data_IF_598334593036
#
_entry.id   IF_598334593036
#
_cell.length_a   1.000
_cell.length_b   1.000
_cell.length_c   1.000
_cell.angle_alpha   90.00
_cell.angle_beta   90.00
_cell.angle_gamma   90.00
#
_symmetry.space_group_name_H-M   'P 1'
#
loop_
_entity.id
_entity.type
_entity.pdbx_description
1 polymer ?
#
# COMPACT_ATOMS: atom_id res chain seq x y z
N UNK A 1 16.39 19.49 -13.45
CA UNK A 1 16.93 18.51 -13.39
C UNK A 1 15.92 17.56 -13.33
N UNK A 2 15.01 17.24 -14.15
CA UNK A 2 13.52 16.58 -14.59
C UNK A 2 14.17 15.09 -14.13
N UNK A 3 13.37 14.49 -12.93
CA UNK A 3 13.52 12.74 -12.92
C UNK A 3 12.45 12.42 -14.12
N UNK A 4 13.83 11.86 -15.27
CA UNK A 4 13.36 10.66 -16.10
C UNK A 4 13.17 9.62 -15.15
N UNK A 5 12.06 9.81 -14.76
CA UNK A 5 11.36 8.66 -14.25
C UNK A 5 10.64 7.78 -15.28
N UNK A 6 10.99 7.08 -16.01
CA UNK A 6 11.34 5.66 -17.00
C UNK A 6 10.62 4.77 -15.96
N UNK A 7 9.46 4.54 -15.89
CA UNK A 7 8.53 3.57 -15.64
C UNK A 7 9.80 2.04 -15.48
N UNK A 8 10.35 1.98 -14.39
CA UNK A 8 10.86 0.34 -14.41
C UNK A 8 10.15 -0.53 -15.35
N UNK A 9 10.73 -0.98 -16.61
CA UNK A 9 9.45 -1.75 -17.06
C UNK A 9 8.92 -3.20 -16.79
N UNK A 10 9.41 -3.36 -15.09
CA UNK A 10 9.09 -4.47 -14.61
C UNK A 10 8.13 -4.47 -13.63
N UNK A 11 7.55 -2.78 -13.16
CA UNK A 11 6.62 -2.77 -11.77
C UNK A 11 5.31 -2.89 -12.88
N UNK A 12 4.00 -3.57 -12.31
CA UNK A 12 2.88 -3.62 -12.44
C UNK A 12 2.19 -2.46 -12.35
N UNK A 13 0.94 -2.10 -13.33
CA UNK A 13 0.25 -1.17 -13.74
C UNK A 13 -0.42 -0.81 -11.83
N UNK A 14 -0.74 -1.62 -11.85
CA UNK A 14 -1.43 -1.65 -9.80
C UNK A 14 -0.26 -2.10 -8.91
N UNK A 15 -0.38 -1.43 -7.62
CA UNK A 15 -0.03 -2.16 -6.18
C UNK A 15 -1.27 -2.52 -5.62
N UNK A 16 -1.58 -3.58 -5.93
CA UNK A 16 -2.68 -4.39 -5.00
C UNK A 16 -2.26 -5.32 -3.45
N UNK A 17 -1.35 -5.87 -3.31
CA UNK A 17 -0.66 -6.66 -2.94
C UNK A 17 0.64 -6.69 -2.28
N UNK A 18 1.64 -7.36 -1.58
CA UNK A 18 2.81 -7.67 -1.33
C UNK A 18 2.88 -9.33 -2.21
N UNK A 19 1.92 -10.00 -1.85
CA UNK A 19 1.59 -11.82 -2.52
C UNK A 19 1.78 -11.45 -4.16
N UNK A 20 2.89 -12.09 -4.90
CA UNK A 20 3.49 -12.09 -6.35
C UNK A 20 4.10 -10.68 -6.26
N UNK A 21 4.60 -10.31 -6.00
CA UNK A 21 5.69 -8.72 -5.57
C UNK A 21 7.11 -9.65 -5.55
N UNK A 22 8.19 -9.65 -6.44
CA UNK A 22 9.21 -10.18 -6.40
C UNK A 22 10.20 -9.46 -5.87
N UNK A 23 11.36 -9.86 -5.25
CA UNK A 23 12.37 -9.38 -3.91
C UNK A 23 12.87 -8.40 -5.17
N UNK A 24 13.42 -8.24 -6.34
CA UNK A 24 13.75 -7.34 -7.28
C UNK A 24 12.79 -6.18 -7.25
N UNK A 25 11.59 -6.66 -7.45
CA UNK A 25 10.65 -5.06 -7.08
C UNK A 25 10.52 -4.30 -6.09
N UNK A 26 10.61 -5.34 -5.22
CA UNK A 26 10.82 -4.74 -3.98
C UNK A 26 11.72 -3.68 -3.31
N UNK A 27 12.85 -4.08 -3.68
CA UNK A 27 14.42 -3.59 -3.33
C UNK A 27 14.22 -2.08 -4.34
N UNK A 28 13.54 -2.30 -5.86
CA UNK A 28 13.59 -1.00 -6.27
C UNK A 28 12.66 -0.26 -6.03
N UNK A 29 11.39 -0.96 -5.56
CA UNK A 29 10.64 0.40 -4.41
C UNK A 29 11.71 0.90 -3.57
N UNK A 30 12.19 0.67 -2.74
CA UNK A 30 12.81 0.59 -1.34
C UNK A 30 14.08 1.78 -2.27
N UNK A 31 14.69 1.50 -2.84
CA UNK A 31 15.75 2.28 -3.61
C UNK A 31 14.88 3.20 -4.09
N UNK A 32 14.06 3.81 -4.65
CA UNK A 32 12.98 4.84 -5.13
C UNK A 32 12.50 5.44 -4.08
N UNK A 33 11.96 5.09 -2.92
CA UNK A 33 12.11 5.64 -2.22
C UNK A 33 13.10 6.57 -1.09
N UNK A 34 14.53 5.74 -1.16
CA UNK A 34 15.47 6.97 -0.88
C UNK A 34 15.85 7.92 -1.64
N UNK A 35 15.39 8.36 -3.00
CA UNK A 35 15.60 9.15 -3.66
C UNK A 35 14.21 10.24 -3.13
N UNK A 36 13.10 9.85 -3.11
CA UNK A 36 11.85 10.39 -2.58
C UNK A 36 12.45 10.80 -1.17
N UNK A 37 12.70 9.95 -0.49
CA UNK A 37 13.55 10.70 0.92
C UNK A 37 14.29 11.90 1.14
N UNK A 38 15.11 12.04 0.02
CA UNK A 38 16.31 12.83 0.09
C UNK A 38 15.69 14.52 -0.72
N UNK A 39 14.42 13.91 -1.64
CA UNK A 39 13.44 15.24 -1.99
C UNK A 39 12.71 15.84 -0.99
N UNK A 40 12.56 15.07 -0.21
CA UNK A 40 11.45 15.28 1.44
C UNK A 40 12.33 16.40 2.25
N UNK A 41 13.48 16.20 2.53
CA UNK A 41 14.41 17.02 3.19
C UNK A 41 14.89 18.03 2.73
N UNK A 42 14.86 18.57 1.21
CA UNK A 42 14.90 20.04 0.86
C UNK A 42 13.78 21.44 1.21
N UNK A 43 14.10 22.39 1.18
CA UNK A 43 13.55 23.51 1.67
C UNK A 43 12.21 23.50 0.96
N UNK A 44 12.26 23.02 -0.18
CA UNK A 44 11.11 22.82 -1.07
C UNK A 44 10.61 21.69 -1.65
N UNK A 45 10.43 20.20 -0.68
CA UNK A 45 10.01 19.19 -1.12
C UNK A 45 8.89 18.59 -2.14
N UNK A 46 9.09 19.13 -3.01
CA UNK A 46 8.15 19.32 -3.92
C UNK A 46 8.91 18.83 -5.49
N UNK A 47 8.27 18.14 -6.41
CA UNK A 47 8.79 17.70 -7.33
C UNK A 47 7.25 17.70 -8.88
N UNK A 48 7.75 17.62 -10.25
CA UNK A 48 6.85 17.83 -10.69
C UNK A 48 6.55 16.62 -11.31
N UNK A 49 6.82 15.29 -10.36
CA UNK A 49 6.76 13.73 -11.22
C UNK A 49 5.32 13.60 -11.80
N UNK A 50 4.49 13.90 -10.98
CA UNK A 50 2.83 13.90 -11.51
C UNK A 50 2.14 14.80 -11.93
N UNK A 51 2.53 15.69 -12.00
CA UNK A 51 2.17 17.07 -12.77
C UNK A 51 1.14 17.11 -14.28
N UNK A 52 0.20 17.51 -14.07
CA UNK A 52 -1.01 17.43 -14.80
C UNK A 52 -1.71 15.92 -14.80
N UNK A 53 -1.56 14.74 -13.32
CA UNK A 53 -1.33 13.34 -13.09
C UNK A 53 -3.16 13.89 -11.99
N UNK A 54 -3.92 13.21 -11.97
CA UNK A 54 -5.08 13.11 -11.21
C UNK A 54 -4.53 11.86 -10.08
N UNK A 55 -4.89 12.32 -8.89
CA UNK A 55 -4.74 11.37 -7.75
C UNK A 55 -6.34 11.11 -7.15
N UNK A 56 -7.05 9.89 -7.05
CA UNK A 56 -7.99 10.34 -6.06
C UNK A 56 -8.02 9.36 -5.15
N UNK A 57 -8.50 9.65 -3.66
CA UNK A 57 -8.41 8.78 -2.48
C UNK A 57 -9.90 8.87 -2.27
N UNK A 58 -9.63 7.56 -2.28
CA UNK A 58 -11.65 6.33 -2.43
C UNK A 58 -10.97 5.84 -0.85
N UNK A 59 -11.88 6.57 0.08
CA UNK A 59 -12.31 5.73 1.12
C UNK A 59 -13.28 5.13 1.59
N UNK A 60 -13.54 4.13 1.91
CA UNK A 60 -14.84 3.49 2.57
C UNK A 60 -14.62 3.13 3.86
N UNK A 61 -13.55 2.86 4.24
CA UNK A 61 -13.03 3.04 5.56
C UNK A 61 -12.52 3.78 6.08
N UNK A 62 -13.14 4.77 7.16
CA UNK A 62 -12.03 5.59 8.13
C UNK A 62 -10.60 5.77 8.45
N UNK A 63 -10.13 6.70 8.00
CA UNK A 63 -8.12 6.61 8.16
C UNK A 63 -7.66 8.01 7.86
N UNK A 64 -7.90 8.88 9.15
CA UNK A 64 -7.02 9.87 8.84
C UNK A 64 -5.65 9.72 8.24
N UNK A 65 -4.85 9.01 9.22
CA UNK A 65 -3.53 9.05 9.34
C UNK A 65 -2.91 8.60 7.21
N UNK A 66 -3.55 7.33 6.96
CA UNK A 66 -3.57 6.89 5.71
C UNK A 66 -4.20 7.76 4.59
N UNK A 67 -4.94 8.59 4.26
CA UNK A 67 -5.49 9.59 3.83
C UNK A 67 -4.79 10.84 3.53
N UNK A 68 -3.90 10.98 4.75
CA UNK A 68 -3.48 12.17 4.71
C UNK A 68 -2.11 12.16 4.14
N UNK A 69 -1.38 11.10 4.24
CA UNK A 69 -0.21 10.64 4.29
C UNK A 69 -0.06 10.23 2.51
N UNK A 70 -1.38 9.87 1.87
CA UNK A 70 -0.99 9.84 0.38
C UNK A 70 -1.51 11.08 -0.23
N UNK A 71 -2.32 11.90 0.20
CA UNK A 71 -2.64 13.32 0.12
C UNK A 71 -1.55 14.33 -0.30
N UNK A 72 -0.41 13.76 1.10
CA UNK A 72 0.49 14.91 0.77
C UNK A 72 1.45 14.64 0.47
N UNK A 73 1.71 13.43 0.17
CA UNK A 73 2.75 12.56 -1.43
C UNK A 73 1.90 12.75 -2.84
N UNK A 74 0.78 12.93 -3.00
CA UNK A 74 0.13 13.47 -4.24
C UNK A 74 0.66 15.15 -4.49
N UNK A 75 0.61 15.79 -3.62
CA UNK A 75 0.85 17.04 -3.40
C UNK A 75 2.83 17.41 -3.83
N UNK A 76 3.23 16.47 -3.12
CA UNK A 76 4.74 17.21 -3.12
C UNK A 76 4.84 16.45 -4.40
N UNK A 77 3.98 15.55 -5.41
CA UNK A 77 4.67 14.78 -6.68
C UNK A 77 4.18 15.79 -7.66
N UNK A 78 3.33 17.09 -6.88
CA UNK A 78 2.49 17.83 -8.46
C UNK A 78 1.58 17.55 -8.51
N UNK A 79 1.05 16.25 -8.32
CA UNK A 79 -0.74 16.07 -8.70
C UNK A 79 -1.54 16.90 -8.37
N UNK A 80 -2.95 16.85 -8.72
CA UNK A 80 -4.14 17.47 -8.42
C UNK A 80 -4.94 16.12 -7.58
N UNK A 81 -5.55 16.24 -6.87
CA UNK A 81 -6.16 15.07 -5.83
C UNK A 81 -7.41 15.82 -5.65
N UNK A 82 -8.12 14.65 -5.85
CA UNK A 82 -9.72 14.35 -5.23
C UNK A 82 -9.59 13.75 -4.15
N UNK A 83 -11.01 13.72 -3.42
CA UNK A 83 -10.85 13.12 -2.08
C UNK A 83 -12.42 12.33 -2.23
N UNK A 84 -12.45 11.29 -1.82
CA UNK A 84 -14.10 11.13 -1.95
C UNK A 84 -14.04 10.07 -0.68
N UNK A 85 -14.99 10.18 0.27
CA UNK A 85 -15.52 9.58 1.71
C UNK A 85 -16.90 9.35 1.76
N UNK A 86 -16.95 7.96 1.80
CA UNK A 86 -18.26 7.06 1.67
C UNK A 86 -18.87 7.80 2.84
N UNK A 87 -18.48 8.43 3.58
CA UNK A 87 -19.64 9.31 5.18
C UNK A 87 -20.51 9.99 4.22
N UNK A 88 -19.86 11.21 3.55
CA UNK A 88 -20.69 12.10 3.22
C UNK A 88 -21.40 12.14 1.67
N UNK A 89 -21.16 10.47 1.17
CA UNK A 89 -21.53 10.70 -0.41
C UNK A 89 -22.50 10.08 -0.79
N UNK A 90 -23.04 9.98 -1.74
CA UNK A 90 -24.29 9.00 -2.16
C UNK A 90 -24.74 7.53 -2.07
N UNK A 91 -23.36 7.16 -1.40
CA UNK A 91 -23.62 5.71 -1.10
C UNK A 91 -24.72 5.22 0.26
N UNK A 92 -24.81 6.54 0.82
CA UNK A 92 -25.92 6.42 1.92
C UNK A 92 -27.58 6.04 1.09
N UNK A 93 -27.74 6.41 -0.24
CA UNK A 93 -28.22 6.60 -1.15
C UNK A 93 -28.82 5.40 -2.21
N UNK A 94 -27.89 4.09 -1.70
CA UNK A 94 -28.11 2.78 -2.49
C UNK A 94 -26.98 2.86 -4.02
N UNK A 95 -26.54 3.96 -4.12
CA UNK A 95 -25.22 4.03 -5.26
C UNK A 95 -24.40 2.53 -4.92
N UNK A 96 -23.78 1.88 -6.03
CA UNK A 96 -23.04 0.67 -5.25
C UNK A 96 -21.36 1.01 -5.69
N UNK A 97 -20.35 0.51 -5.61
CA UNK A 97 -18.84 0.58 -5.03
C UNK A 97 -18.48 0.73 -6.79
N UNK A 98 -19.28 0.05 -7.64
CA UNK A 98 -18.94 0.10 -9.11
C UNK A 98 -19.49 1.40 -9.60
N UNK A 99 -20.82 1.66 -9.59
CA UNK A 99 -20.75 3.24 -9.79
C UNK A 99 -20.21 4.57 -9.63
N UNK A 100 -20.11 4.19 -8.33
CA UNK A 100 -18.66 5.08 -7.61
C UNK A 100 -17.40 5.22 -8.50
N UNK A 101 -16.59 4.07 -8.27
CA UNK A 101 -15.83 3.76 -9.18
C UNK A 101 -15.72 4.50 -10.47
N UNK A 102 -16.68 3.86 -11.26
CA UNK A 102 -16.88 4.67 -12.71
C UNK A 102 -17.14 5.96 -12.64
N UNK A 103 -17.80 6.89 -11.77
CA UNK A 103 -17.97 8.34 -11.48
C UNK A 103 -16.52 8.87 -11.35
N UNK A 104 -16.05 8.30 -10.60
CA UNK A 104 -14.93 9.13 -10.34
C UNK A 104 -13.84 8.90 -11.06
N UNK A 105 -13.47 7.48 -11.25
CA UNK A 105 -12.51 7.42 -13.40
C UNK A 105 -13.54 8.40 -14.01
N UNK A 106 -14.78 8.97 -14.48
CA UNK A 106 -15.30 9.46 -15.36
C UNK A 106 -14.54 11.46 -15.19
N UNK A 107 -14.48 11.49 -13.99
CA UNK A 107 -13.40 12.97 -13.57
C UNK A 107 -12.25 12.89 -14.09
N UNK A 108 -11.27 11.39 -14.81
CA UNK A 108 -10.01 11.62 -15.26
C UNK A 108 -9.07 11.43 -14.35
N UNK A 109 -9.48 10.82 -13.40
CA UNK A 109 -8.67 10.41 -12.49
C UNK A 109 -7.36 9.46 -12.99
N UNK A 110 -6.10 9.26 -12.71
CA UNK A 110 -5.06 8.55 -12.88
C UNK A 110 -4.56 7.42 -12.33
N UNK A 111 -4.91 8.01 -10.70
CA UNK A 111 -4.26 7.21 -10.06
C UNK A 111 -5.94 6.38 -8.98
N UNK A 112 -6.53 5.57 -8.32
CA UNK A 112 -7.23 5.97 -7.26
C UNK A 112 -6.58 4.75 -6.21
N UNK A 113 -6.57 5.61 -5.05
CA UNK A 113 -6.22 5.05 -3.48
C UNK A 113 -7.20 4.44 -2.73
N UNK A 114 -7.65 3.65 -2.77
CA UNK A 114 -8.71 2.62 -2.28
C UNK A 114 -8.40 1.94 -0.90
N UNK A 115 -9.14 2.31 0.08
CA UNK A 115 -9.53 1.44 1.32
C UNK A 115 -10.59 1.00 1.33
N UNK A 116 -10.64 -0.30 1.72
CA UNK A 116 -12.44 -0.79 2.48
C UNK A 116 -12.33 -1.89 3.43
N UNK A 117 -13.25 -2.14 4.11
CA UNK A 117 -13.41 -3.02 4.93
C UNK A 117 -13.76 -4.44 4.54
N UNK A 118 -13.85 -4.51 3.57
CA UNK A 118 -13.85 -6.03 2.81
C UNK A 118 -12.24 -6.45 2.17
N UNK A 119 -12.00 -7.54 2.33
CA UNK A 119 -10.87 -8.03 1.33
C UNK A 119 -10.95 -8.37 -0.32
N UNK A 120 -9.77 -7.78 -0.69
CA UNK A 120 -10.52 -8.01 -2.26
C UNK A 120 -11.08 -6.85 -2.97
N UNK A 121 -11.29 -5.75 -2.45
CA UNK A 121 -11.66 -4.81 -3.09
C UNK A 121 -10.92 -4.20 -4.33
N UNK A 122 -10.17 -3.64 -3.70
CA UNK A 122 -8.77 -2.94 -4.52
C UNK A 122 -8.56 -3.77 -5.68
N UNK A 123 -8.48 -5.35 -5.89
CA UNK A 123 -8.64 -5.81 -7.49
C UNK A 123 -9.49 -5.66 -7.61
N UNK A 124 -11.15 -5.74 -7.10
CA UNK A 124 -12.00 -5.78 -8.55
C UNK A 124 -12.30 -4.52 -8.71
N UNK A 125 -11.67 -3.09 -8.05
CA UNK A 125 -11.80 -1.68 -8.33
C UNK A 125 -11.17 -1.99 -9.47
N UNK A 126 -9.63 -2.29 -9.70
CA UNK A 126 -8.89 -2.37 -10.73
C UNK A 126 -9.42 -2.73 -12.02
N UNK A 127 -9.93 -4.48 -12.19
CA UNK A 127 -10.98 -4.02 -13.03
C UNK A 127 -12.41 -3.54 -13.49
N UNK A 128 -12.35 -2.28 -13.00
CA UNK A 128 -13.14 -1.78 -13.42
C UNK A 128 -12.82 -0.17 -13.88
N UNK A 129 -11.49 0.19 -13.74
CA UNK A 129 -10.94 1.40 -14.06
C UNK A 129 -9.43 1.11 -15.38
N UNK A 130 -9.60 2.38 -15.62
CA UNK A 130 -8.38 2.22 -16.85
C UNK A 130 -7.05 3.05 -15.81
N UNK A 131 -7.57 3.62 -14.59
CA UNK A 131 -6.41 3.76 -13.42
C UNK A 131 -5.82 3.01 -12.67
N UNK A 132 -4.69 3.55 -12.88
CA UNK A 132 -3.61 2.89 -11.64
C UNK A 132 -4.47 2.54 -10.22
N UNK A 133 -4.55 1.54 -9.74
CA UNK A 133 -5.26 1.15 -8.27
C UNK A 133 -3.81 0.98 -7.09
N UNK A 134 -4.20 1.79 -6.28
CA UNK A 134 -2.97 1.24 -4.93
C UNK A 134 -3.73 0.61 -4.09
N UNK A 135 -3.44 -0.26 -2.92
CA UNK A 135 -4.45 -0.87 -2.39
C UNK A 135 -3.95 0.21 -0.54
N UNK A 136 -4.47 0.98 -0.25
CA UNK A 136 -4.58 1.61 1.16
C UNK A 136 -5.56 0.97 2.40
N UNK A 137 -5.11 -0.71 1.96
CA UNK A 137 -5.55 -1.49 3.15
C UNK A 137 -7.21 -2.01 3.09
N UNK A 138 -7.44 -3.19 3.12
CA UNK A 138 -8.76 -3.97 2.26
C UNK A 138 -8.57 -5.26 3.28
N UNK A 139 -9.77 -5.16 3.93
CA UNK A 139 -10.16 -6.24 5.27
C UNK A 139 -9.17 -5.88 5.90
N UNK A 140 -9.21 -8.02 6.35
CA UNK A 140 -7.70 -8.57 7.02
C UNK A 140 -6.42 -9.02 5.89
N UNK A 141 -6.84 -8.19 5.09
CA UNK A 141 -6.42 -9.20 3.45
C UNK A 141 -4.53 -8.79 3.38
N UNK A 142 -4.74 -7.20 3.20
CA UNK A 142 -3.46 -6.72 2.92
C UNK A 142 -3.47 -5.17 2.87
N UNK A 143 -2.26 -4.33 3.28
CA UNK A 143 -1.95 -3.22 3.41
C UNK A 143 -0.31 -2.85 2.76
N UNK A 144 -0.24 -3.08 1.68
CA UNK A 144 0.81 -3.26 1.00
C UNK A 144 1.59 -1.99 0.95
N UNK A 145 1.30 -0.78 1.41
CA UNK A 145 2.06 0.88 1.47
C UNK A 145 3.28 0.38 2.77
N UNK A 146 2.18 0.18 3.94
CA UNK A 146 2.40 0.24 5.01
C UNK A 146 3.47 -1.04 5.54
N UNK A 147 3.47 -2.31 4.43
CA UNK A 147 4.78 -3.13 4.80
C UNK A 147 6.05 -2.37 3.83
N UNK A 148 6.07 -1.99 2.73
CA UNK A 148 6.69 -0.97 2.16
C UNK A 148 7.72 0.07 3.10
N UNK A 149 6.46 0.87 4.03
CA UNK A 149 6.52 1.64 4.90
C UNK A 149 7.98 0.90 6.10
N UNK A 150 7.43 -0.11 6.66
CA UNK A 150 7.83 -1.09 7.54
C UNK A 150 9.50 -1.51 6.75
N UNK A 151 9.19 -1.87 5.58
CA UNK A 151 10.56 -2.43 5.23
C UNK A 151 12.00 -1.17 4.97
N UNK A 152 11.47 -0.20 4.83
CA UNK A 152 12.29 1.18 4.62
C UNK A 152 12.36 1.35 5.86
N UNK A 153 11.55 1.37 6.92
CA UNK A 153 12.36 1.80 8.24
C UNK A 153 13.44 1.21 8.49
N UNK A 154 13.33 -0.40 8.40
CA UNK A 154 14.09 -1.65 8.88
C UNK A 154 15.43 -0.96 7.83
N UNK A 155 15.31 -1.04 6.87
CA UNK A 155 16.48 -0.74 6.13
C UNK A 155 17.26 0.67 6.65
N UNK A 156 16.77 1.67 6.51
CA UNK A 156 17.29 3.05 7.19
C UNK A 156 17.85 2.67 8.93
N UNK A 157 17.14 1.75 9.60
CA UNK A 157 18.20 1.02 10.97
C UNK A 157 18.79 0.50 10.72
N UNK A 158 19.13 -0.57 9.54
CA UNK A 158 19.62 -1.78 10.00
C UNK A 158 20.50 -2.28 8.88
N UNK A 159 20.56 -1.15 7.93
CA UNK A 159 21.14 -1.19 6.57
C UNK A 159 20.42 -2.53 5.03
N UNK A 160 20.12 -3.34 5.77
CA UNK A 160 19.64 -4.34 4.93
C UNK A 160 19.17 -5.60 5.86
N UNK A 161 17.57 -6.33 5.07
CA UNK A 161 16.60 -7.13 5.41
C UNK A 161 17.54 -8.08 5.85
N UNK A 162 18.44 -8.55 5.02
CA UNK A 162 18.44 -9.66 4.72
C UNK A 162 19.51 -10.53 5.71
N UNK A 163 19.04 -11.74 5.79
CA UNK A 163 19.18 -12.32 7.53
C UNK A 163 18.82 -12.25 8.85
N UNK A 164 17.90 -10.71 8.55
CA UNK A 164 17.55 -10.37 9.83
C UNK A 164 16.45 -11.13 10.60
N UNK A 165 16.97 -11.42 11.80
CA UNK A 165 15.26 -12.28 12.40
C UNK A 165 14.11 -11.16 13.45
N UNK A 166 13.32 -11.18 12.94
CA UNK A 166 12.07 -9.89 13.32
C UNK A 166 10.90 -10.83 13.70
N UNK A 167 10.24 -10.52 15.19
CA UNK A 167 9.38 -10.92 15.54
C UNK A 167 8.03 -10.29 15.71
N UNK A 168 6.93 -10.78 14.77
CA UNK A 168 6.01 -9.70 14.85
C UNK A 168 4.61 -10.12 16.10
N UNK A 169 4.76 -9.63 16.98
CA UNK A 169 3.77 -9.66 17.70
C UNK A 169 2.14 -9.12 17.94
N UNK A 170 1.01 -9.89 18.46
CA UNK A 170 -0.43 -9.34 18.52
C UNK A 170 -1.60 -10.21 17.84
N UNK A 171 -2.67 -9.49 17.26
CA UNK A 171 -3.47 -10.23 16.58
C UNK A 171 -3.22 -10.32 15.28
N UNK A 172 -2.41 -11.52 15.12
CA UNK A 172 -1.45 -12.17 13.51
C UNK A 172 -3.09 -12.19 13.02
N UNK A 173 -3.94 -12.72 12.87
CA UNK A 173 -5.32 -13.60 12.24
C UNK A 173 -5.86 -12.36 11.84
N UNK A 174 -5.91 -11.30 12.23
CA UNK A 174 -6.95 -9.94 11.58
C UNK A 174 -6.17 -8.92 11.43
N UNK A 175 -4.82 -8.87 11.50
CA UNK A 175 -3.83 -7.81 11.42
C UNK A 175 -3.59 -8.24 9.81
N UNK A 176 -4.13 -7.03 8.90
CA UNK A 176 -3.55 -6.79 7.46
C UNK A 176 -2.00 -6.79 7.13
N UNK A 177 -1.68 -5.82 7.95
CA UNK A 177 -0.47 -5.39 8.47
C UNK A 177 0.83 -6.42 8.65
N UNK A 178 0.51 -7.30 9.66
CA UNK A 178 0.92 -8.70 10.22
C UNK A 178 1.30 -9.04 8.70
N UNK A 179 0.13 -9.81 8.09
CA UNK A 179 0.31 -10.37 6.83
C UNK A 179 1.15 -9.92 5.90
N UNK A 180 0.78 -8.62 5.65
CA UNK A 180 1.87 -7.81 4.49
C UNK A 180 3.29 -8.20 4.97
N UNK A 181 3.57 -7.51 5.67
CA UNK A 181 4.71 -7.45 6.23
C UNK A 181 5.69 -8.73 6.11
N UNK A 182 4.90 -10.54 6.40
CA UNK A 182 5.07 -11.47 6.99
C UNK A 182 5.92 -11.57 5.35
N UNK A 183 5.12 -11.08 4.13
CA UNK A 183 5.40 -11.26 2.95
C UNK A 183 6.47 -10.22 3.11
N UNK A 184 6.71 -9.33 2.49
CA UNK A 184 7.56 -8.39 2.22
C UNK A 184 8.91 -8.61 2.95
N UNK A 185 9.31 -9.21 4.00
CA UNK A 185 10.09 -9.23 5.25
C UNK A 185 10.69 -10.53 5.09
N UNK A 186 9.99 -11.94 4.82
CA UNK A 186 10.52 -13.06 3.99
C UNK A 186 10.79 -12.47 2.55
N UNK A 187 10.42 -12.19 1.42
CA UNK A 187 10.76 -12.10 0.45
C UNK A 187 11.91 -11.00 0.35
N UNK A 188 12.42 -10.10 1.28
CA UNK A 188 13.65 -9.87 1.08
C UNK A 188 14.50 -10.34 2.26
N UNK A 189 14.76 -11.86 2.70
CA UNK A 189 15.42 -12.67 2.98
C UNK A 189 15.60 -12.39 4.78
N UNK A 190 14.44 -11.66 5.49
CA UNK A 190 14.34 -12.23 6.79
C UNK A 190 13.53 -13.16 7.20
N UNK A 191 13.88 -13.64 8.48
CA UNK A 191 13.35 -14.85 9.61
C UNK A 191 12.69 -14.16 9.83
N UNK A 192 10.98 -14.33 9.72
CA UNK A 192 10.14 -13.87 10.51
C UNK A 192 9.56 -14.74 11.61
N UNK A 193 9.57 -14.20 12.61
CA UNK A 193 8.66 -15.13 13.62
C UNK A 193 7.11 -14.45 14.53
N UNK A 194 5.97 -15.20 14.31
CA UNK A 194 5.14 -15.16 14.78
C UNK A 194 4.39 -15.01 15.87
N UNK A 195 3.98 -13.92 16.54
CA UNK A 195 3.80 -14.13 18.33
C UNK A 195 2.53 -13.97 18.30
N UNK A 196 1.49 -14.81 18.79
CA UNK A 196 0.12 -14.23 18.83
C UNK A 196 -0.22 -15.17 19.99
N UNK A 197 -1.57 -14.82 20.94
CA UNK A 197 -2.30 -15.60 21.81
C UNK A 197 -2.72 -17.21 21.33
N UNK A 198 -2.95 -18.06 21.60
CA UNK A 198 -3.69 -19.37 21.44
C UNK A 198 -5.16 -19.28 20.95
N UNK A 199 -5.51 -18.53 19.88
CA UNK A 199 -6.57 -19.06 19.36
C UNK A 199 -6.34 -19.55 18.70
N UNK A 200 -7.70 -20.60 18.27
CA UNK A 200 -7.73 -21.77 16.99
C UNK A 200 -7.92 -20.92 15.84
N UNK A 201 -6.44 -20.62 15.18
CA UNK A 201 -5.78 -20.31 14.13
C UNK A 201 -6.06 -21.24 12.55
N UNK A 202 -6.83 -20.95 11.81
CA UNK A 202 -6.88 -21.85 10.58
C UNK A 202 -5.47 -21.56 9.77
N UNK A 203 -4.65 -22.41 9.98
CA UNK A 203 -2.79 -22.54 9.40
C UNK A 203 -3.68 -22.85 8.18
N UNK A 204 -4.34 -23.29 7.34
CA UNK A 204 -4.68 -23.14 5.73
C UNK A 204 -3.42 -22.33 4.90
N UNK A 205 -3.18 -20.88 4.89
CA UNK A 205 -2.50 -20.43 4.15
C UNK A 205 -1.36 -19.70 4.03
N UNK A 206 -0.56 -19.96 5.53
CA UNK A 206 0.73 -19.26 5.84
C UNK A 206 1.66 -20.69 6.14
N UNK A 207 2.58 -20.71 4.84
CA UNK A 207 3.85 -21.46 5.12
C UNK A 207 4.84 -21.00 5.67
N UNK A 208 4.71 -20.65 6.75
CA UNK A 208 5.57 -19.79 7.45
C UNK A 208 6.53 -20.93 8.53
N UNK A 209 8.02 -20.79 7.91
CA UNK A 209 8.90 -21.60 8.98
C UNK A 209 8.85 -21.65 10.39
N UNK A 210 8.53 -20.62 11.24
CA UNK A 210 7.97 -20.86 12.35
C UNK A 210 7.02 -20.03 13.15
N UNK A 211 6.15 -20.84 14.23
CA UNK A 211 5.33 -20.01 14.66
C UNK A 211 5.47 -20.47 16.02
N UNK A 212 5.42 -19.61 17.30
CA UNK A 212 5.76 -19.73 18.38
C UNK A 212 4.69 -19.27 19.16
N UNK A 213 3.85 -19.87 19.74
CA UNK A 213 2.73 -19.74 20.25
C UNK A 213 2.86 -19.28 21.53
N UNK A 214 2.43 -19.09 23.08
CA UNK A 214 2.72 -17.95 23.97
C UNK A 214 1.49 -18.29 24.77
#
# INVERSE_FOLDING_TARGET
MSLDLETPPDLSKHLLGIEGTTREQLELILELTDRFAEIGKRPIPKVPALRGRTVASVFFEDSTRTRLSFESAARRLSADTLTFSAGSSSLSKGESLRDTVEVISSYGADVLIVRHSMAGTPQRVSEWTNASVVNAGDGCHEHPTQALLDCYTLKQQRGSLDGMSIGIVGDIRHSRVARSNVLAFSSLGAKVTLIAPQTPVSYTHLTLPTILLV
#
